data_IF_966232518036
#
_entry.id   IF_966232518036
#
_cell.length_a   1.000
_cell.length_b   1.000
_cell.length_c   1.000
_cell.angle_alpha   90.00
_cell.angle_beta   90.00
_cell.angle_gamma   90.00
#
_symmetry.space_group_name_H-M   'P 1'
#
loop_
_entity.id
_entity.type
_entity.pdbx_description
1 polymer ?
#
# COMPACT_ATOMS: atom_id res chain seq x y z
N UNK A 1 -34.53 15.99 2.30
CA UNK A 1 -33.37 14.68 3.53
C UNK A 1 -32.15 14.49 2.34
N UNK A 2 -32.30 14.67 1.62
CA UNK A 2 -31.32 14.16 0.67
C UNK A 2 -30.28 15.25 0.32
N UNK A 3 -30.51 16.63 -0.24
CA UNK A 3 -29.46 17.82 -0.63
C UNK A 3 -28.72 17.75 0.31
N UNK A 4 -28.43 17.86 1.27
CA UNK A 4 -27.43 17.75 2.35
C UNK A 4 -26.03 16.82 2.24
N UNK A 5 -26.67 15.68 2.06
CA UNK A 5 -26.45 14.41 2.05
C UNK A 5 -25.35 13.81 1.16
N UNK A 6 -25.82 14.19 -0.22
CA UNK A 6 -25.57 14.63 -1.78
C UNK A 6 -24.24 15.76 -1.89
N UNK A 7 -24.69 17.09 -1.31
CA UNK A 7 -23.68 17.84 -0.69
C UNK A 7 -22.45 17.59 0.07
N UNK A 8 -22.73 17.26 0.83
CA UNK A 8 -21.79 16.34 2.11
C UNK A 8 -20.80 14.79 0.96
N UNK A 9 -21.13 14.66 0.29
CA UNK A 9 -21.00 13.42 -0.31
C UNK A 9 -19.36 13.54 -0.89
N UNK A 10 -19.24 14.64 -1.24
CA UNK A 10 -17.64 15.31 -2.04
C UNK A 10 -16.75 16.06 -1.38
N UNK A 11 -17.58 16.03 0.19
CA UNK A 11 -16.20 16.20 1.15
C UNK A 11 -15.93 14.90 2.32
N UNK A 12 -17.00 13.43 1.72
CA UNK A 12 -16.38 12.32 2.60
C UNK A 12 -14.82 12.03 2.00
N UNK A 13 -14.23 11.48 2.96
CA UNK A 13 -12.85 10.67 3.12
C UNK A 13 -13.26 9.48 2.11
N UNK A 14 -12.10 9.37 1.11
CA UNK A 14 -12.15 7.72 0.81
C UNK A 14 -12.14 6.71 1.87
N UNK A 15 -12.85 6.00 2.00
CA UNK A 15 -13.23 4.97 3.11
C UNK A 15 -12.44 3.73 2.84
N UNK A 16 -11.68 3.45 1.52
CA UNK A 16 -11.01 2.38 1.65
C UNK A 16 -10.15 3.05 1.94
N UNK A 17 -9.12 4.15 1.60
CA UNK A 17 -7.78 4.90 2.25
C UNK A 17 -7.94 4.60 3.39
N UNK A 18 -9.19 5.11 4.07
CA UNK A 18 -9.05 5.15 5.39
C UNK A 18 -8.68 3.99 6.12
N UNK A 19 -9.49 2.34 5.49
CA UNK A 19 -9.22 1.34 5.91
C UNK A 19 -8.11 0.77 5.76
N UNK A 20 -7.31 1.22 4.49
CA UNK A 20 -6.42 1.07 4.47
C UNK A 20 -4.75 1.37 5.07
N UNK A 21 -5.29 2.74 6.12
CA UNK A 21 -4.58 3.50 6.98
C UNK A 21 -4.44 2.23 8.16
N UNK A 22 -5.60 2.32 8.40
CA UNK A 22 -5.68 1.43 10.03
C UNK A 22 -5.11 0.03 9.67
N UNK A 23 -5.72 -0.88 8.34
CA UNK A 23 -5.21 -2.34 8.03
C UNK A 23 -3.72 -1.99 8.63
N UNK A 24 -2.97 -1.08 7.80
CA UNK A 24 -1.78 -1.19 7.21
C UNK A 24 -1.05 -1.13 8.32
N UNK A 25 -1.37 -0.27 9.69
CA UNK A 25 -1.09 0.25 11.12
C UNK A 25 -0.11 -0.85 11.65
N UNK A 26 1.10 -0.59 12.25
CA UNK A 26 1.85 -1.68 13.11
C UNK A 26 1.47 -1.71 14.58
N UNK A 27 1.05 -2.76 15.24
CA UNK A 27 0.79 -2.71 16.79
C UNK A 27 1.28 -1.58 17.41
N UNK A 28 0.63 -0.66 18.46
CA UNK A 28 1.62 0.00 19.42
C UNK A 28 2.47 -0.35 19.87
N UNK A 29 3.44 0.36 20.77
CA UNK A 29 4.66 -0.25 21.15
C UNK A 29 4.59 -0.87 22.20
N UNK A 30 5.08 -2.00 22.55
CA UNK A 30 5.05 -3.49 23.40
C UNK A 30 4.18 -4.22 23.32
N UNK A 31 3.03 -3.48 22.36
CA UNK A 31 1.93 -5.18 22.20
C UNK A 31 2.61 -6.21 21.28
N UNK A 32 2.30 -7.90 21.62
CA UNK A 32 2.18 -8.70 21.35
C UNK A 32 1.40 -8.97 19.82
N UNK A 33 2.17 -9.22 18.85
CA UNK A 33 1.30 -9.48 17.28
C UNK A 33 2.41 -11.13 16.61
N UNK A 34 1.15 -12.08 16.43
CA UNK A 34 1.34 -12.89 15.77
C UNK A 34 2.07 -12.36 14.15
N UNK A 35 2.63 -13.04 13.09
CA UNK A 35 2.60 -12.41 11.79
C UNK A 35 2.93 -13.57 11.66
N UNK A 36 1.63 -13.58 10.42
CA UNK A 36 1.42 -15.26 9.71
C UNK A 36 2.31 -15.00 8.13
N UNK A 37 3.48 -15.52 8.04
CA UNK A 37 4.70 -15.32 7.43
C UNK A 37 4.33 -16.30 5.82
N UNK A 38 3.12 -17.58 6.29
CA UNK A 38 3.06 -18.70 5.26
C UNK A 38 1.65 -18.05 4.38
N UNK A 39 0.99 -16.93 4.66
CA UNK A 39 0.03 -16.23 3.81
C UNK A 39 0.77 -14.85 3.33
N UNK A 40 2.24 -14.74 2.82
CA UNK A 40 2.60 -13.56 2.65
C UNK A 40 2.35 -13.07 0.81
N UNK A 41 1.85 -12.24 0.74
CA UNK A 41 1.26 -11.82 -0.47
C UNK A 41 2.12 -10.90 -1.34
N UNK A 42 3.09 -11.22 -1.96
CA UNK A 42 3.45 -10.12 -3.14
C UNK A 42 3.30 -9.50 -4.28
N UNK A 43 2.70 -7.75 -4.37
CA UNK A 43 1.48 -7.66 -5.25
C UNK A 43 2.69 -6.14 -6.30
N UNK A 44 2.44 -6.44 -7.15
CA UNK A 44 2.39 -4.59 -7.68
C UNK A 44 1.41 -3.79 -7.57
N UNK A 45 2.39 -2.60 -6.75
CA UNK A 45 1.31 -1.55 -6.20
C UNK A 45 1.50 -0.27 -6.56
N UNK A 46 0.52 0.18 -7.29
CA UNK A 46 0.52 1.85 -7.20
C UNK A 46 0.32 2.75 -6.14
N UNK A 47 1.11 3.64 -5.57
CA UNK A 47 0.83 4.47 -4.03
C UNK A 47 0.61 5.86 -5.08
N UNK A 48 -1.09 5.78 -4.97
CA UNK A 48 -1.34 7.27 -5.23
C UNK A 48 -1.69 7.82 -3.63
N UNK A 49 -1.29 8.69 -4.46
CA UNK A 49 -0.49 10.37 -2.45
C UNK A 49 -1.58 11.71 -3.65
N UNK A 50 -3.13 11.81 -2.79
CA UNK A 50 -3.20 13.22 -2.94
C UNK A 50 -2.90 13.97 -1.66
N UNK A 51 -3.83 15.32 -1.27
CA UNK A 51 -3.35 16.02 -0.57
C UNK A 51 -4.19 15.75 0.99
N UNK A 52 -4.64 14.86 1.13
CA UNK A 52 -5.46 14.05 2.67
C UNK A 52 -5.30 12.56 2.30
N UNK A 53 -4.73 11.95 1.45
CA UNK A 53 -5.29 10.30 1.07
C UNK A 53 -4.39 9.92 0.30
N UNK A 54 -3.75 8.56 1.04
CA UNK A 54 -2.92 7.63 0.30
C UNK A 54 -3.62 6.24 0.09
N UNK A 55 -3.77 5.96 -0.82
CA UNK A 55 -4.25 4.91 -1.65
C UNK A 55 -3.66 3.81 -2.73
N UNK A 56 -3.35 2.63 -2.01
CA UNK A 56 -3.05 1.81 -2.77
C UNK A 56 -3.36 0.82 -3.64
N UNK A 57 -3.26 0.70 -5.15
CA UNK A 57 -3.97 -0.33 -5.63
C UNK A 57 -2.84 -1.37 -5.97
N UNK A 58 -3.57 -2.04 -6.46
CA UNK A 58 -2.96 -3.54 -6.55
C UNK A 58 -3.24 -3.62 -7.95
N UNK A 59 -1.90 -3.86 -8.85
CA UNK A 59 -1.86 -3.79 -9.99
C UNK A 59 -1.72 -4.91 -10.87
N UNK A 60 -3.31 -5.58 -11.77
CA UNK A 60 -2.55 -6.83 -12.82
C UNK A 60 -0.85 -6.64 -13.18
N UNK A 61 -0.29 -8.30 -13.14
CA UNK A 61 1.40 -7.94 -13.40
C UNK A 61 1.36 -7.24 -15.20
N UNK A 62 0.39 -8.20 -15.77
CA UNK A 62 0.60 -7.98 -17.25
C UNK A 62 0.50 -6.05 -17.49
N UNK A 63 -0.41 -5.19 -16.50
CA UNK A 63 -0.34 -3.74 -16.64
C UNK A 63 1.16 -3.22 -16.09
N UNK A 64 1.51 -4.26 -15.39
CA UNK A 64 2.50 -2.93 -14.25
C UNK A 64 3.76 -2.81 -15.09
N UNK A 65 4.02 -3.52 -16.57
CA UNK A 65 5.26 -2.53 -17.12
C UNK A 65 4.82 -1.93 -17.93
N UNK A 66 3.58 -1.12 -18.35
CA UNK A 66 3.14 -0.49 -19.30
C UNK A 66 2.69 0.91 -18.36
N UNK A 67 2.75 0.92 -16.79
CA UNK A 67 2.71 2.11 -15.90
C UNK A 67 4.57 1.83 -15.05
N UNK A 68 5.36 1.56 -15.71
CA UNK A 68 6.57 1.42 -15.40
C UNK A 68 6.93 1.67 -13.86
N UNK A 69 7.89 2.83 -13.66
CA UNK A 69 8.60 2.97 -12.47
C UNK A 69 7.81 3.30 -10.94
N UNK A 70 6.37 3.91 -11.48
CA UNK A 70 5.26 4.40 -10.68
C UNK A 70 5.21 2.90 -9.77
N UNK A 71 5.07 1.85 -10.22
CA UNK A 71 4.77 0.67 -9.91
C UNK A 71 6.13 0.10 -8.51
N UNK A 72 5.73 -0.24 -7.58
CA UNK A 72 6.76 -0.83 -6.44
C UNK A 72 6.02 -1.78 -6.21
N UNK A 73 6.75 -3.18 -6.23
CA UNK A 73 6.91 -4.34 -5.40
C UNK A 73 6.56 -4.65 -3.94
N UNK A 74 5.20 -4.81 -3.42
CA UNK A 74 4.93 -4.90 -2.05
C UNK A 74 4.45 -6.17 -1.75
N UNK A 75 5.69 -6.36 -0.07
CA UNK A 75 4.80 -7.67 0.39
C UNK A 75 4.03 -7.15 1.55
N UNK A 76 2.82 -8.03 1.80
CA UNK A 76 1.65 -7.61 2.45
C UNK A 76 1.66 -9.25 3.56
N UNK A 77 1.69 -9.01 4.74
CA UNK A 77 1.67 -10.07 5.39
C UNK A 77 0.92 -9.68 6.54
N UNK A 78 0.04 -10.70 6.48
CA UNK A 78 -1.11 -10.43 7.95
C UNK A 78 -0.48 -11.06 9.04
N UNK A 79 -0.90 -10.25 10.25
CA UNK A 79 -0.56 -10.62 11.70
C UNK A 79 -1.87 -10.11 12.61
N UNK A 80 -2.02 -10.72 13.57
CA UNK A 80 -2.59 -10.66 14.99
C UNK A 80 -1.97 -10.09 16.09
N UNK A 81 -2.65 -9.17 16.50
CA UNK A 81 -2.43 -8.40 17.81
C UNK A 81 -2.57 -9.72 19.41
N UNK A 82 -2.22 -10.12 20.66
CA UNK A 82 -2.87 -10.56 21.64
C UNK A 82 -4.14 -10.19 22.22
N UNK A 83 -4.80 -8.59 21.99
CA UNK A 83 -6.02 -8.22 22.10
C UNK A 83 -7.12 -8.89 20.82
N UNK A 84 -6.04 -9.39 19.86
CA UNK A 84 -7.31 -10.06 18.78
C UNK A 84 -7.21 -9.60 17.59
N UNK A 85 -6.31 -8.10 17.50
CA UNK A 85 -6.97 -6.82 16.10
C UNK A 85 -6.09 -7.81 15.05
N UNK A 86 -6.55 -7.60 13.86
CA UNK A 86 -6.20 -8.50 12.73
C UNK A 86 -5.80 -7.15 11.81
N UNK A 87 -4.61 -7.20 10.97
CA UNK A 87 -4.21 -6.00 10.33
C UNK A 87 -3.04 -6.74 9.03
N UNK A 88 -2.37 -5.77 8.47
CA UNK A 88 -1.45 -6.55 7.35
C UNK A 88 -0.42 -5.50 7.61
N UNK A 89 1.07 -6.28 7.83
CA UNK A 89 1.96 -5.41 7.83
C UNK A 89 2.40 -5.36 6.14
N UNK A 90 2.42 -4.47 5.64
CA UNK A 90 3.06 -3.24 4.28
C UNK A 90 4.41 -3.44 4.42
N UNK A 91 5.01 -3.98 3.12
CA UNK A 91 6.79 -3.49 3.15
C UNK A 91 7.16 -3.47 1.80
N UNK A 92 7.71 -2.34 1.37
CA UNK A 92 7.93 -2.03 -0.36
C UNK A 92 9.63 -2.65 -0.28
N UNK A 93 9.38 -4.03 -0.84
CA UNK A 93 10.50 -4.81 -0.86
C UNK A 93 11.73 -3.89 -1.52
N UNK A 94 12.02 -3.23 -2.53
CA UNK A 94 12.91 -2.49 -2.51
C UNK A 94 13.44 -1.19 -2.18
N UNK A 95 12.70 -0.62 -1.49
CA UNK A 95 12.53 0.70 -0.44
C UNK A 95 14.37 0.29 0.80
N UNK A 96 14.80 1.09 0.29
CA UNK A 96 15.93 1.19 1.44
C UNK A 96 15.53 2.25 2.87
N UNK A 97 14.87 2.59 3.06
CA UNK A 97 13.58 3.51 4.29
C UNK A 97 13.89 2.55 5.50
N UNK A 98 14.40 3.29 6.69
CA UNK A 98 14.43 2.26 7.59
C UNK A 98 13.00 1.31 8.07
N UNK A 99 12.12 1.80 7.79
CA UNK A 99 11.02 1.30 8.31
C UNK A 99 10.44 -0.45 7.17
N UNK A 100 10.77 0.05 5.70
CA UNK A 100 11.07 -0.85 5.05
C UNK A 100 11.90 -2.03 5.50
N UNK A 101 12.95 -1.55 5.99
CA UNK A 101 13.99 -2.29 5.69
C UNK A 101 14.44 -3.19 7.63
N UNK A 102 13.95 -2.70 8.62
CA UNK A 102 13.20 -3.30 9.48
C UNK A 102 12.63 -4.23 9.30
N UNK A 103 11.01 -4.37 8.49
CA UNK A 103 10.32 -5.11 8.30
C UNK A 103 10.57 -6.59 7.21
N UNK A 104 11.59 -6.46 6.53
CA UNK A 104 12.11 -7.35 5.65
C UNK A 104 13.22 -7.90 7.00
N UNK A 105 13.78 -7.65 7.68
CA UNK A 105 14.74 -8.41 8.63
C UNK A 105 13.86 -9.44 9.79
N UNK A 106 12.60 -8.93 9.64
CA UNK A 106 11.55 -10.37 10.49
C UNK A 106 11.47 -11.18 9.67
N UNK A 107 10.51 -11.17 8.19
CA UNK A 107 10.41 -12.33 7.17
C UNK A 107 11.15 -13.52 7.46
N UNK A 108 12.73 -13.18 7.53
CA UNK A 108 14.37 -13.92 7.33
C UNK A 108 13.93 -14.62 9.33
N UNK A 109 13.40 -13.94 10.17
CA UNK A 109 13.17 -14.77 11.08
C UNK A 109 12.61 -15.72 11.59
N UNK A 110 13.16 -17.06 11.97
CA UNK A 110 12.41 -18.15 12.27
C UNK A 110 11.34 -17.87 14.16
N UNK A 111 11.42 -16.62 14.54
CA UNK A 111 10.15 -16.37 15.28
C UNK A 111 8.74 -15.83 14.64
N UNK A 112 7.95 -16.28 14.91
CA UNK A 112 6.71 -15.78 14.25
C UNK A 112 5.84 -14.70 15.28
N UNK A 113 6.30 -14.55 16.67
CA UNK A 113 5.69 -13.40 17.38
C UNK A 113 6.80 -12.30 18.16
N UNK A 114 6.00 -10.75 17.63
CA UNK A 114 6.97 -10.09 17.90
C UNK A 114 5.98 -9.05 18.27
N UNK A 115 7.64 -8.08 19.17
CA UNK A 115 6.67 -6.43 19.84
C UNK A 115 7.47 -5.91 18.79
N UNK A 116 6.73 -4.55 18.92
CA UNK A 116 7.60 -3.09 17.78
C UNK A 116 8.26 -2.36 19.39
N UNK A 117 8.91 -1.38 18.72
CA UNK A 117 9.05 -0.23 19.25
C UNK A 117 9.57 0.49 18.03
N UNK A 118 8.87 2.03 18.14
CA UNK A 118 8.60 2.84 17.45
C UNK A 118 9.84 4.27 17.21
N UNK A 119 10.84 4.01 15.99
CA UNK A 119 11.67 5.29 16.63
C UNK A 119 11.17 6.68 15.10
N UNK A 120 12.50 6.96 15.27
CA UNK A 120 11.97 8.34 14.65
C UNK A 120 12.39 8.08 12.82
N UNK A 121 12.48 7.22 12.55
CA UNK A 121 12.94 6.66 11.30
C UNK A 121 12.69 5.38 10.50
N UNK A 122 12.68 4.48 11.79
CA UNK A 122 12.56 2.77 11.52
C UNK A 122 11.67 2.44 12.68
N UNK A 123 11.38 1.04 12.93
CA UNK A 123 11.17 0.08 14.08
C UNK A 123 12.13 -0.91 14.35
N UNK A 124 12.05 -1.19 15.83
CA UNK A 124 12.77 -2.24 16.46
C UNK A 124 11.96 -3.06 16.98
N UNK A 125 12.04 -4.35 16.02
CA UNK A 125 11.34 -5.84 16.65
C UNK A 125 12.17 -6.11 17.14
N UNK A 126 11.51 -7.66 18.54
CA UNK A 126 11.97 -7.76 19.42
C UNK A 126 10.93 -9.24 19.59
N UNK A 127 11.47 -10.18 18.97
CA UNK A 127 11.45 -11.52 18.94
C UNK A 127 10.68 -12.24 20.75
N UNK A 128 9.37 -12.77 20.49
CA UNK A 128 8.91 -13.40 21.63
C UNK A 128 8.63 -15.09 21.74
N UNK A 129 8.95 -16.03 22.14
CA UNK A 129 9.12 -17.36 22.23
C UNK A 129 7.85 -17.88 23.29
N UNK A 130 7.77 -17.19 23.74
CA UNK A 130 7.24 -17.46 24.92
C UNK A 130 5.47 -17.28 24.68
N UNK A 131 5.11 -16.87 23.83
CA UNK A 131 3.79 -16.46 23.87
C UNK A 131 2.66 -17.00 22.68
N UNK A 132 1.85 -17.11 22.72
CA UNK A 132 0.64 -18.10 22.38
C UNK A 132 -0.21 -17.41 21.57
N UNK A 133 -0.62 -16.64 20.41
CA UNK A 133 -1.23 -15.94 19.55
C UNK A 133 -1.82 -16.77 18.65
N UNK A 134 -3.54 -16.34 18.85
CA UNK A 134 -4.01 -17.58 17.85
C UNK A 134 -3.78 -17.40 16.52
N UNK A 135 -3.60 -18.25 15.54
CA UNK A 135 -3.34 -17.94 13.90
C UNK A 135 -4.56 -17.23 13.51
N UNK A 136 -4.34 -16.77 12.44
CA UNK A 136 -5.76 -16.02 11.29
C UNK A 136 -6.03 -17.04 10.76
N UNK A 137 -8.08 -16.82 10.39
CA UNK A 137 -8.75 -17.73 10.03
C UNK A 137 -8.79 -17.32 8.73
N UNK A 138 -9.05 -18.36 7.66
CA UNK A 138 -9.61 -17.87 6.64
C UNK A 138 -10.40 -17.38 5.92
N UNK A 139 -10.98 -16.94 7.06
CA UNK A 139 -12.78 -15.98 7.04
C UNK A 139 -11.97 -14.92 7.27
N UNK A 140 -10.90 -14.42 8.04
CA UNK A 140 -10.61 -13.35 8.84
C UNK A 140 -9.67 -12.68 7.52
N UNK A 141 -8.68 -13.44 6.95
CA UNK A 141 -7.52 -13.40 5.98
C UNK A 141 -8.62 -12.90 4.66
N UNK A 142 -9.39 -13.76 4.53
CA UNK A 142 -10.34 -12.82 3.40
C UNK A 142 -11.27 -11.61 3.42
N UNK A 143 -11.20 -11.51 4.61
CA UNK A 143 -12.50 -9.88 4.86
C UNK A 143 -11.33 -8.86 4.83
N UNK A 144 -10.35 -9.35 5.54
CA UNK A 144 -9.21 -8.01 5.44
C UNK A 144 -8.78 -7.74 3.82
N UNK A 145 -8.58 -8.90 2.70
CA UNK A 145 -7.93 -8.95 1.69
C UNK A 145 -9.54 -7.79 1.04
N UNK A 146 -10.23 -7.98 1.33
CA UNK A 146 -11.65 -7.75 0.55
C UNK A 146 -11.75 -5.65 1.17
N UNK A 147 -11.65 -5.81 2.25
CA UNK A 147 -11.71 -4.55 2.65
C UNK A 147 -10.14 -3.55 2.50
N UNK A 148 -9.03 -4.02 2.16
CA UNK A 148 -8.32 -3.27 1.97
C UNK A 148 -8.58 -2.92 -0.14
N UNK A 149 -8.04 -4.27 -0.27
CA UNK A 149 -8.14 -4.00 -2.28
C UNK A 149 -9.11 -4.68 -2.95
N UNK A 150 -10.53 -5.02 -2.63
CA UNK A 150 -11.67 -5.45 -4.05
C UNK A 150 -12.16 -4.04 -4.59
N UNK A 151 -11.74 -2.80 -4.03
CA UNK A 151 -12.19 -1.67 -5.09
C UNK A 151 -10.95 -0.69 -5.10
N UNK A 152 -9.64 -1.27 -5.30
CA UNK A 152 -8.66 -1.17 -5.48
C UNK A 152 -7.67 -1.86 -5.77
N UNK A 153 -8.38 -2.70 -7.39
CA UNK A 153 -7.63 -3.70 -7.88
C UNK A 153 -7.46 -3.09 -9.37
N UNK A 154 -6.79 -2.44 -9.55
CA UNK A 154 -6.37 -2.60 -11.46
C UNK A 154 -6.31 -3.32 -12.22
N UNK A 155 -7.50 -4.04 -12.87
CA UNK A 155 -7.64 -5.38 -13.32
C UNK A 155 -6.93 -5.61 -15.64
N UNK A 156 -7.45 -4.17 -15.83
CA UNK A 156 -7.75 -3.58 -16.95
C UNK A 156 -7.13 -2.26 -16.95
N UNK A 157 -6.63 -1.99 -18.62
CA UNK A 157 -6.57 -1.14 -19.12
C UNK A 157 -8.03 0.86 -19.00
N UNK A 158 -9.09 -0.12 -18.91
CA UNK A 158 -9.86 0.75 -18.69
C UNK A 158 -10.75 1.16 -17.17
N UNK A 159 -9.24 0.98 -16.25
CA UNK A 159 -9.76 1.47 -14.83
C UNK A 159 -9.41 2.72 -14.93
N UNK A 160 -9.97 3.31 -14.05
CA UNK A 160 -9.57 4.88 -14.24
C UNK A 160 -8.22 5.41 -13.67
N UNK A 161 -7.67 4.77 -12.69
CA UNK A 161 -5.82 4.51 -12.20
C UNK A 161 -4.90 4.16 -13.32
N UNK A 162 -5.45 3.50 -13.89
CA UNK A 162 -4.62 3.02 -15.32
C UNK A 162 -4.56 3.90 -16.00
N UNK A 163 -6.06 4.52 -16.51
CA UNK A 163 -5.63 5.91 -17.76
C UNK A 163 -5.00 6.87 -17.26
N UNK A 164 -5.32 6.98 -15.69
CA UNK A 164 -4.40 8.56 -15.17
C UNK A 164 -3.00 8.36 -15.31
N UNK A 165 -2.26 7.22 -15.30
CA UNK A 165 -0.59 6.95 -15.39
C UNK A 165 -0.02 6.38 -16.12
N UNK A 166 -0.77 5.71 -17.34
CA UNK A 166 -0.56 4.97 -18.14
C UNK A 166 0.17 6.41 -18.98
N UNK A 167 1.58 5.81 -19.46
CA UNK A 167 2.28 7.09 -20.83
C UNK A 167 0.83 6.93 -21.82
N UNK A 168 0.87 8.25 -22.43
CA UNK A 168 0.32 8.75 -23.70
C UNK A 168 0.93 7.62 -24.95
N UNK A 169 2.04 6.88 -24.76
CA UNK A 169 2.73 5.97 -25.34
C UNK A 169 2.39 4.63 -25.42
N UNK A 170 1.63 4.50 -24.29
CA UNK A 170 1.45 3.02 -24.06
C UNK A 170 -0.23 2.94 -24.53
N UNK A 171 -1.27 4.25 -23.96
CA UNK A 171 -2.41 4.67 -24.34
C UNK A 171 -2.48 4.75 -25.92
N UNK A 172 -1.09 4.96 -26.84
CA UNK A 172 -0.96 5.15 -28.12
C UNK A 172 -1.18 3.72 -28.96
N UNK A 173 -0.02 3.01 -27.99
CA UNK A 173 0.48 1.96 -28.52
C UNK A 173 -0.93 0.65 -29.20
N UNK A 174 -2.41 0.82 -28.78
CA UNK A 174 -3.56 0.17 -28.75
C UNK A 174 -4.23 1.06 -29.75
N UNK A 175 -4.12 2.61 -30.11
CA UNK A 175 -4.65 2.93 -30.81
C UNK A 175 -3.78 3.03 -32.25
N UNK A 176 -2.42 2.59 -31.85
CA UNK A 176 -1.76 2.37 -33.18
C UNK A 176 -2.05 0.45 -33.87
N UNK A 177 -2.59 -0.45 -32.94
CA UNK A 177 -2.98 -1.57 -33.58
C UNK A 177 -3.60 -1.62 -34.03
N UNK A 178 -4.67 -0.58 -33.95
CA UNK A 178 -5.96 -0.58 -35.68
C UNK A 178 -5.37 0.50 -36.45
N UNK A 179 -4.21 0.92 -36.25
CA UNK A 179 -3.55 2.19 -37.56
C UNK A 179 -2.57 1.55 -38.03
N UNK A 180 -1.46 0.47 -37.32
CA UNK A 180 -0.04 0.20 -37.99
C UNK A 180 -0.03 -0.97 -39.29
N UNK A 181 -1.28 -0.57 -40.18
CA UNK A 181 -1.00 -0.64 -41.41
C UNK A 181 -0.05 0.36 -42.32
N UNK A 182 0.11 1.21 -41.82
CA UNK A 182 0.78 2.41 -42.76
C UNK A 182 1.78 3.39 -42.10
N UNK A 183 3.06 3.17 -41.82
CA UNK A 183 3.79 3.66 -42.30
C UNK A 183 5.11 4.13 -41.08
N UNK A 184 6.40 3.97 -41.32
CA UNK A 184 7.62 4.09 -40.66
C UNK A 184 8.11 5.58 -40.56
N UNK A 185 9.28 5.50 -39.58
CA UNK A 185 10.23 6.46 -38.79
C UNK A 185 9.42 7.74 -37.85
N UNK A 186 9.95 8.28 -36.99
CA UNK A 186 11.52 8.19 -36.76
C UNK A 186 11.74 8.81 -35.52
N UNK A 187 12.78 8.50 -35.26
CA UNK A 187 13.42 8.62 -33.64
C UNK A 187 13.20 10.14 -32.98
N UNK A 188 12.95 10.23 -31.59
CA UNK A 188 13.75 10.84 -30.88
C UNK A 188 13.78 10.82 -29.45
N UNK A 189 14.98 10.63 -28.43
CA UNK A 189 14.98 10.07 -26.96
C UNK A 189 14.92 11.64 -26.38
N UNK A 190 14.23 12.02 -25.21
CA UNK A 190 14.71 12.99 -24.31
C UNK A 190 14.90 12.33 -23.21
N UNK A 191 15.74 12.38 -22.19
CA UNK A 191 15.60 11.81 -20.68
C UNK A 191 14.48 13.15 -19.97
N UNK A 192 13.63 12.85 -19.30
CA UNK A 192 13.38 14.01 -18.24
C UNK A 192 13.81 12.79 -16.84
N UNK A 193 15.03 14.04 -16.50
CA UNK A 193 15.47 13.77 -14.88
C UNK A 193 14.22 14.14 -13.85
N UNK A 194 13.50 13.40 -12.89
CA UNK A 194 13.00 13.70 -11.72
C UNK A 194 14.04 13.95 -10.67
N UNK A 195 13.32 14.86 -9.79
CA UNK A 195 13.74 15.67 -8.74
C UNK A 195 13.77 15.03 -7.81
N UNK A 196 15.37 14.74 -6.70
CA UNK A 196 15.46 13.75 -5.97
C UNK A 196 14.80 15.04 -4.56
N UNK A 197 14.08 14.39 -3.62
CA UNK A 197 13.96 14.76 -2.36
C UNK A 197 12.04 15.16 -1.91
N UNK A 198 11.85 14.31 -1.51
CA UNK A 198 10.65 14.50 -0.73
C UNK A 198 10.57 13.44 0.31
N UNK A 199 11.88 13.40 1.34
CA UNK A 199 11.60 12.74 2.63
C UNK A 199 10.96 13.58 3.69
N UNK A 200 10.13 12.95 4.60
CA UNK A 200 9.31 13.41 5.80
C UNK A 200 7.73 13.71 5.78
N UNK A 201 7.35 13.18 6.43
CA UNK A 201 5.94 12.91 6.99
C UNK A 201 5.03 11.23 6.80
N UNK A 202 5.66 10.07 7.50
CA UNK A 202 4.93 9.18 7.74
C UNK A 202 4.61 9.33 9.20
N UNK A 203 4.35 10.73 9.50
CA UNK A 203 3.70 10.71 10.86
C UNK A 203 2.69 9.95 11.14
N UNK A 204 2.73 8.94 12.38
CA UNK A 204 1.48 8.21 13.47
C UNK A 204 1.06 9.38 13.38
N UNK A 205 -0.05 10.35 13.40
CA UNK A 205 -0.51 11.60 13.56
C UNK A 205 -1.60 11.01 15.30
N UNK A 206 -1.27 11.35 16.26
CA UNK A 206 -2.01 10.92 17.29
C UNK A 206 -3.08 11.85 17.64
N UNK A 207 -4.41 11.45 17.08
CA UNK A 207 -5.28 12.20 17.39
C UNK A 207 -5.99 13.24 18.53
N UNK A 208 -5.14 12.73 19.64
CA UNK A 208 -5.70 12.60 20.50
C UNK A 208 -5.44 14.09 21.11
N UNK A 209 -4.33 14.90 20.59
CA UNK A 209 -3.43 15.87 20.74
C UNK A 209 -3.91 17.36 20.22
N UNK A 210 -4.84 16.98 18.84
CA UNK A 210 -5.10 18.04 18.00
C UNK A 210 -6.05 19.17 19.19
N UNK A 211 -6.99 18.76 19.99
CA UNK A 211 -8.20 19.75 20.70
C UNK A 211 -7.08 20.47 21.61
N UNK A 212 -5.94 20.18 21.90
CA UNK A 212 -5.57 21.15 23.04
C UNK A 212 -4.81 22.95 22.42
N UNK A 213 -4.95 23.00 21.14
CA UNK A 213 -4.52 23.87 20.52
C UNK A 213 -6.10 25.36 19.58
N UNK A 214 -6.61 25.50 20.82
CA UNK A 214 -7.99 26.10 20.68
C UNK A 214 -8.09 26.99 21.36
#
# INVERSE_FOLDING_TARGET
MTLILDRLSACTIDRIAQAQAEIFKIPVDGVNFFLDKERCMQLFVLNERTAGIRRLYAVNNELAQELGDIIRQYCFIPFRTEQGAVGMMQINLHSHDGYSASKRGIIESDFAVFTTERLKDSYVFTESANINILPITDEEYKHILELTFAASIVEDREHPIFKKYASQEALNMEKNNHEQDKNACENVMIKKALPEDDYIFNIDLNLETINDVL
#
